data_IF_363713916713
#
_entry.id   IF_363713916713
#
_cell.length_a   1.000
_cell.length_b   1.000
_cell.length_c   1.000
_cell.angle_alpha   90.00
_cell.angle_beta   90.00
_cell.angle_gamma   90.00
#
_symmetry.space_group_name_H-M   'P 1'
#
loop_
_entity.id
_entity.type
_entity.pdbx_description
1 polymer ?
#
# COMPACT_ATOMS: atom_id res chain seq x y z
N UNK A 1 -0.10 7.29 8.96
CA UNK A 1 0.18 5.62 7.64
C UNK A 1 -0.56 4.78 8.60
N UNK A 2 -0.84 3.55 8.05
CA UNK A 2 -1.18 2.27 8.74
C UNK A 2 0.60 1.31 8.78
N UNK A 3 0.01 0.09 9.25
CA UNK A 3 1.14 -0.61 10.04
C UNK A 3 1.89 -0.64 8.20
N UNK A 4 3.11 -0.24 8.58
CA UNK A 4 4.54 -0.38 7.19
C UNK A 4 5.34 -1.25 7.61
N UNK A 5 4.97 -2.91 7.35
CA UNK A 5 5.79 -4.12 7.14
C UNK A 5 6.93 -4.14 5.94
N UNK A 6 8.08 -4.17 5.83
CA UNK A 6 9.23 -4.31 4.18
C UNK A 6 9.06 -5.85 3.97
N UNK A 7 7.46 -6.41 4.57
CA UNK A 7 7.06 -7.63 3.22
C UNK A 7 5.97 -7.25 2.74
N UNK A 8 6.41 -7.48 1.35
CA UNK A 8 5.71 -7.03 -0.13
C UNK A 8 3.99 -7.22 0.21
N UNK A 9 3.99 -8.22 0.97
CA UNK A 9 1.98 -8.77 1.02
C UNK A 9 1.49 -7.93 2.12
N UNK A 10 2.19 -7.42 3.10
CA UNK A 10 2.27 -6.62 4.40
C UNK A 10 2.04 -5.07 3.77
N UNK A 11 2.90 -4.73 2.96
CA UNK A 11 3.30 -3.56 2.45
C UNK A 11 1.69 -3.07 1.83
N UNK A 12 1.29 -4.19 0.87
CA UNK A 12 0.27 -3.62 0.31
C UNK A 12 -0.84 -3.77 0.57
N UNK A 13 -1.40 -4.52 1.80
CA UNK A 13 -2.31 -4.42 2.04
C UNK A 13 -2.59 -3.51 3.77
N UNK A 14 -1.67 -3.07 4.29
CA UNK A 14 -1.30 -2.72 5.21
C UNK A 14 -1.05 -1.08 5.20
N UNK A 15 0.24 -0.94 4.02
CA UNK A 15 0.50 0.58 4.02
C UNK A 15 -0.28 1.46 3.11
N UNK A 16 -0.74 0.57 2.08
CA UNK A 16 -1.75 0.85 1.12
C UNK A 16 -2.87 1.67 1.42
N UNK A 17 -3.31 0.35 2.18
CA UNK A 17 -4.93 0.66 2.57
C UNK A 17 -5.08 2.02 3.24
N UNK A 18 -4.71 2.78 3.67
CA UNK A 18 -5.02 3.92 4.25
C UNK A 18 -4.13 5.17 2.87
N UNK A 19 -4.02 4.83 2.23
CA UNK A 19 -2.98 6.15 1.03
C UNK A 19 -4.03 6.69 0.00
N UNK A 20 -4.96 5.23 -0.25
CA UNK A 20 -6.48 5.72 -0.93
C UNK A 20 -6.70 7.34 -0.30
N UNK A 21 -6.54 8.04 0.27
CA UNK A 21 -7.10 9.47 0.74
C UNK A 21 -6.33 10.37 0.41
N UNK A 22 -5.32 10.36 -0.18
CA UNK A 22 -4.24 11.32 -0.37
C UNK A 22 -4.97 12.38 -1.14
N UNK A 23 -5.16 13.62 -0.66
CA UNK A 23 -5.82 14.38 -1.21
C UNK A 23 -5.13 14.65 -2.98
N UNK A 24 -5.82 14.89 -3.72
CA UNK A 24 -5.83 15.42 -5.65
C UNK A 24 -4.43 16.67 -5.38
N UNK A 25 -4.84 17.50 -3.93
CA UNK A 25 -4.14 18.55 -3.49
C UNK A 25 -2.72 18.82 -3.50
N UNK A 26 -2.17 19.87 -4.26
CA UNK A 26 -0.56 19.88 -3.86
C UNK A 26 -0.03 18.85 -2.80
N UNK A 27 1.05 18.14 -4.07
CA UNK A 27 1.86 17.40 -3.20
C UNK A 27 2.71 17.53 -2.05
N UNK A 28 3.55 18.79 -2.54
CA UNK A 28 3.77 19.66 -2.02
C UNK A 28 4.05 20.24 -0.81
N UNK A 29 2.72 20.26 0.01
CA UNK A 29 2.23 20.81 1.46
C UNK A 29 1.87 19.20 2.06
N UNK A 30 1.95 17.81 1.22
CA UNK A 30 1.45 17.10 2.01
C UNK A 30 2.27 16.35 3.20
N UNK A 31 2.06 15.89 4.16
CA UNK A 31 3.05 15.85 5.15
C UNK A 31 2.26 14.67 5.78
N UNK A 32 2.89 13.12 5.62
CA UNK A 32 2.97 11.99 6.50
C UNK A 32 3.17 11.28 7.51
N UNK A 33 2.47 11.30 8.54
CA UNK A 33 3.18 10.93 10.01
C UNK A 33 3.24 9.72 9.84
N UNK A 34 4.76 9.35 9.98
CA UNK A 34 4.81 8.17 10.55
C UNK A 34 5.53 7.53 11.55
N UNK A 35 5.32 7.00 12.51
CA UNK A 35 5.77 6.45 13.94
C UNK A 35 6.37 4.82 14.14
N UNK A 36 7.28 4.40 14.16
CA UNK A 36 7.55 3.01 14.19
C UNK A 36 8.80 2.57 13.81
N UNK A 37 8.78 1.49 13.07
CA UNK A 37 10.07 0.80 12.54
C UNK A 37 9.39 0.43 11.18
N UNK A 38 10.56 0.27 10.34
CA UNK A 38 11.62 0.39 10.36
C UNK A 38 12.03 1.89 10.51
N UNK A 39 13.10 2.60 10.47
CA UNK A 39 13.38 4.17 10.01
C UNK A 39 12.92 4.66 8.86
N UNK A 40 13.09 5.89 8.67
CA UNK A 40 12.39 6.95 7.86
C UNK A 40 13.23 6.13 6.52
N UNK A 41 14.16 6.24 6.63
CA UNK A 41 15.39 5.66 5.37
C UNK A 41 14.74 4.22 4.64
N UNK A 42 14.62 3.47 5.46
CA UNK A 42 13.73 1.86 5.25
C UNK A 42 12.77 1.75 4.62
N UNK A 43 11.80 3.27 4.73
CA UNK A 43 10.59 3.15 3.86
C UNK A 43 10.57 3.04 2.18
N UNK A 44 11.69 3.93 2.12
CA UNK A 44 12.37 4.14 0.43
C UNK A 44 13.44 3.30 -0.10
N UNK A 45 14.15 2.25 1.34
CA UNK A 45 15.46 1.65 0.17
C UNK A 45 14.34 0.07 -0.47
N UNK A 46 13.93 -0.26 -0.17
CA UNK A 46 12.78 -1.31 -0.50
C UNK A 46 12.79 -0.92 -2.27
N UNK A 47 13.15 -1.70 -3.15
CA UNK A 47 12.91 -1.61 -4.37
C UNK A 47 11.11 -1.35 -5.35
N UNK A 48 10.38 -1.86 -4.58
CA UNK A 48 8.99 -1.97 -5.03
C UNK A 48 8.56 -1.13 -4.19
N UNK A 49 8.82 -0.63 -2.58
CA UNK A 49 8.08 -0.05 -1.40
C UNK A 49 8.64 1.78 -2.90
N UNK A 50 9.44 1.64 -2.84
CA UNK A 50 10.27 3.22 -3.82
C UNK A 50 10.07 3.46 -5.10
N UNK A 51 9.45 2.19 -5.65
CA UNK A 51 8.83 2.22 -6.84
C UNK A 51 7.18 2.38 -6.92
N UNK A 52 6.10 2.18 -6.31
CA UNK A 52 4.89 2.53 -5.65
C UNK A 52 5.30 4.08 -5.23
N UNK A 53 6.09 3.99 -4.21
CA UNK A 53 6.11 5.52 -3.83
C UNK A 53 6.33 6.76 -4.67
N UNK A 54 7.02 6.55 -5.51
CA UNK A 54 7.50 6.92 -7.04
C UNK A 54 6.17 7.39 -7.49
N UNK A 55 5.44 6.23 -7.62
CA UNK A 55 4.52 6.61 -8.55
C UNK A 55 3.22 6.96 -7.96
N UNK A 56 3.11 6.84 -6.76
CA UNK A 56 1.93 7.82 -6.01
C UNK A 56 2.47 8.95 -5.47
N UNK A 57 3.67 9.64 -6.63
CA UNK A 57 4.09 10.72 -5.88
C UNK A 57 4.80 11.10 -4.39
N UNK A 58 5.24 10.11 -4.49
CA UNK A 58 5.71 10.09 -2.65
C UNK A 58 7.29 10.47 -2.59
N UNK A 59 7.92 11.03 -2.23
CA UNK A 59 9.57 11.09 -1.38
C UNK A 59 9.37 11.15 0.55
N UNK A 60 10.50 11.17 0.32
CA UNK A 60 11.19 11.32 1.86
C UNK A 60 10.72 12.54 2.50
N UNK A 61 10.78 13.26 1.47
CA UNK A 61 10.29 15.16 1.86
C UNK A 61 8.84 14.96 2.27
N UNK A 62 7.96 14.20 1.91
CA UNK A 62 6.13 14.04 1.97
C UNK A 62 6.62 12.90 3.58
N UNK A 63 7.71 13.09 4.36
CA UNK A 63 7.54 11.93 5.48
C UNK A 63 7.85 12.73 6.68
N UNK A 64 7.48 13.18 7.32
CA UNK A 64 7.81 13.30 8.72
C UNK A 64 7.29 12.12 10.00
N UNK A 65 9.06 11.99 10.42
CA UNK A 65 9.01 10.86 11.06
C UNK A 65 9.21 11.47 12.71
N UNK A 66 9.15 10.27 13.37
CA UNK A 66 8.63 10.72 15.03
C UNK A 66 9.29 9.61 15.66
N UNK A 67 10.54 9.62 16.35
CA UNK A 67 11.09 8.49 17.21
C UNK A 67 10.07 8.36 18.61
N UNK A 68 9.62 9.22 18.62
CA UNK A 68 8.64 9.69 20.26
C UNK A 68 7.04 9.97 19.80
N UNK A 69 6.70 9.16 21.24
CA UNK A 69 5.03 9.85 21.04
C UNK A 69 4.89 11.75 20.86
N UNK A 70 4.17 12.44 19.44
CA UNK A 70 4.10 13.41 19.63
C UNK A 70 1.95 13.56 19.62
N UNK A 71 1.94 15.03 20.51
CA UNK A 71 0.81 15.40 19.97
C UNK A 71 0.20 16.68 18.68
N UNK A 72 -0.29 15.91 18.37
CA UNK A 72 -1.05 16.50 17.08
C UNK A 72 -2.53 17.67 17.52
N UNK A 73 -2.23 18.79 17.13
CA UNK A 73 -3.59 19.73 17.47
C UNK A 73 -4.51 19.67 16.50
N UNK A 74 -4.42 19.00 15.33
CA UNK A 74 -5.30 18.25 14.41
C UNK A 74 -4.14 17.29 13.39
N UNK A 75 -4.88 16.23 12.89
CA UNK A 75 -4.19 15.18 11.91
C UNK A 75 -5.64 14.28 11.59
N UNK A 76 -5.29 14.52 10.26
CA UNK A 76 -6.31 13.71 9.46
C UNK A 76 -6.15 11.97 9.50
N UNK A 77 -6.87 10.81 9.69
CA UNK A 77 -6.28 10.06 9.71
C UNK A 77 -7.20 8.80 9.47
N UNK A 78 -6.97 8.66 7.66
CA UNK A 78 -7.91 7.90 6.76
C UNK A 78 -8.11 6.92 7.14
N UNK A 79 -9.75 5.77 7.23
CA UNK A 79 -9.92 4.81 7.33
C UNK A 79 -9.36 3.65 6.39
N UNK A 80 -8.93 2.43 6.52
CA UNK A 80 -8.48 1.32 6.17
C UNK A 80 -9.48 0.73 4.57
N UNK A 81 -9.18 1.29 3.44
CA UNK A 81 -9.78 1.18 2.34
C UNK A 81 -9.90 -0.11 1.81
N UNK A 82 -9.34 -1.09 2.85
CA UNK A 82 -8.62 -2.70 2.72
C UNK A 82 -8.65 -3.42 3.77
N UNK A 83 -9.25 -4.45 4.37
CA UNK A 83 -9.47 -5.13 5.23
C UNK A 83 -9.03 -6.80 5.09
N UNK A 84 -7.94 -7.29 5.57
CA UNK A 84 -8.02 -9.00 5.40
C UNK A 84 -8.94 -9.58 5.42
N UNK A 85 -9.65 -10.45 4.65
CA UNK A 85 -10.08 -11.34 5.36
C UNK A 85 -11.70 -10.70 5.43
N UNK A 86 -12.04 -9.73 5.29
CA UNK A 86 -13.19 -8.88 5.64
C UNK A 86 -13.78 -8.05 3.98
N UNK A 87 -13.12 -7.16 4.23
CA UNK A 87 -13.83 -6.04 3.19
C UNK A 87 -12.83 -5.56 1.89
N UNK A 88 -13.20 -5.04 0.78
CA UNK A 88 -12.16 -4.86 -0.02
C UNK A 88 -12.79 -3.65 -0.53
N UNK A 89 -12.86 -1.80 -0.41
CA UNK A 89 -13.22 -0.89 -1.08
C UNK A 89 -13.14 -0.93 -2.47
N UNK A 90 -13.74 -0.29 -3.25
CA UNK A 90 -13.81 0.05 -4.55
C UNK A 90 -12.31 1.19 -5.20
N UNK A 91 -12.23 2.13 -4.01
CA UNK A 91 -11.00 2.94 -4.25
C UNK A 91 -9.84 2.27 -3.87
N UNK A 92 -9.82 1.16 -3.00
CA UNK A 92 -8.58 0.38 -2.93
C UNK A 92 -8.51 -0.37 -4.41
N UNK A 93 -9.38 -0.81 -4.69
CA UNK A 93 -9.15 -1.52 -6.43
C UNK A 93 -8.84 -0.84 -7.21
N UNK A 94 -9.21 0.50 -7.83
CA UNK A 94 -9.16 1.90 -8.62
C UNK A 94 -7.63 2.10 -8.67
N UNK A 95 -7.06 1.80 -7.28
CA UNK A 95 -6.03 3.02 -6.54
C UNK A 95 -4.79 1.94 -7.30
N UNK A 96 -5.22 0.38 -6.85
CA UNK A 96 -3.85 -0.38 -7.23
C UNK A 96 -3.72 -1.24 -8.79
N UNK A 97 -4.70 -1.01 -9.69
CA UNK A 97 -4.92 -0.64 -11.20
C UNK A 97 -3.86 0.47 -11.70
N UNK A 98 -4.54 1.70 -11.06
CA UNK A 98 -3.78 2.80 -11.35
C UNK A 98 -2.55 2.51 -10.98
N UNK A 99 -1.92 2.53 -9.82
CA UNK A 99 -0.42 1.42 -9.80
C UNK A 99 0.37 0.55 -10.66
N UNK A 100 -0.81 -0.39 -10.55
CA UNK A 100 -0.28 -1.58 -11.94
C UNK A 100 -0.20 -1.14 -12.89
N UNK A 101 -1.20 -0.18 -13.86
CA UNK A 101 -1.05 0.50 -15.41
C UNK A 101 0.33 1.27 -15.09
N UNK A 102 0.92 1.59 -14.11
CA UNK A 102 1.82 2.68 -14.30
C UNK A 102 3.34 1.88 -14.29
N UNK A 103 3.19 0.82 -13.22
CA UNK A 103 4.30 0.05 -13.93
C UNK A 103 4.24 -0.66 -14.82
N UNK A 104 2.74 -1.68 -15.63
CA UNK A 104 3.42 -2.11 -16.46
C UNK A 104 3.82 -1.36 -17.65
N UNK A 105 3.53 0.16 -17.61
CA UNK A 105 3.77 0.92 -18.70
C UNK A 105 5.46 1.42 -19.04
N UNK A 106 5.92 1.11 -17.58
CA UNK A 106 7.24 1.60 -17.26
C UNK A 106 8.25 0.38 -17.93
N UNK A 107 7.63 -0.67 -17.31
CA UNK A 107 8.28 -2.35 -17.82
C UNK A 107 7.80 -2.84 -19.03
N UNK A 108 7.37 -2.23 -20.01
CA UNK A 108 6.85 -2.58 -21.38
C UNK A 108 7.68 -2.01 -22.02
N UNK A 109 8.92 -1.66 -21.90
CA UNK A 109 10.14 -1.33 -22.89
C UNK A 109 11.18 -2.70 -23.00
N UNK A 110 10.61 -3.75 -22.16
CA UNK A 110 10.87 -4.98 -21.98
C UNK A 110 9.95 -5.87 -22.87
N UNK A 111 10.20 -6.94 -23.44
CA UNK A 111 9.60 -8.33 -24.05
C UNK A 111 8.37 -8.44 -22.98
N UNK A 112 7.25 -8.66 -23.64
CA UNK A 112 5.99 -9.59 -23.18
C UNK A 112 6.36 -10.82 -22.96
N UNK A 113 6.78 -11.61 -21.98
CA UNK A 113 6.41 -12.79 -21.39
C UNK A 113 5.23 -12.92 -20.53
N UNK A 114 4.09 -13.34 -21.38
CA UNK A 114 2.45 -13.80 -20.75
C UNK A 114 3.12 -15.03 -20.14
N UNK A 115 3.08 -15.15 -18.74
CA UNK A 115 3.38 -16.26 -18.15
C UNK A 115 1.93 -15.94 -16.87
N UNK A 116 1.04 -16.12 -17.33
CA UNK A 116 -0.52 -16.31 -16.97
C UNK A 116 -0.45 -17.17 -15.49
N UNK A 117 -0.27 -16.61 -14.66
CA UNK A 117 -0.55 -17.53 -13.57
C UNK A 117 -2.25 -17.37 -13.13
N UNK A 118 -2.66 -18.80 -12.65
CA UNK A 118 -4.29 -18.59 -12.82
C UNK A 118 -4.00 -19.38 -11.05
N UNK A 119 -4.21 -18.87 -10.30
CA UNK A 119 -4.69 -19.07 -8.71
C UNK A 119 -5.89 -19.41 -8.55
N UNK A 120 -6.07 -20.91 -9.17
CA UNK A 120 -7.28 -21.79 -8.98
C UNK A 120 -7.29 -21.91 -6.98
N UNK A 121 -7.98 -21.24 -5.86
CA UNK A 121 -8.19 -21.68 -4.72
C UNK A 121 -9.00 -22.30 -4.93
N UNK A 122 -9.15 -23.58 -4.37
CA UNK A 122 -10.22 -24.51 -4.37
C UNK A 122 -10.47 -24.52 -2.92
N UNK A 123 -11.53 -23.72 -2.47
CA UNK A 123 -12.37 -24.29 -1.31
C UNK A 123 -12.81 -25.58 -0.99
N UNK A 124 -12.01 -26.52 -0.04
CA UNK A 124 -12.51 -27.38 0.39
C UNK A 124 -13.46 -27.40 1.38
N UNK A 125 -14.63 -26.69 1.61
CA UNK A 125 -15.60 -27.42 2.68
C UNK A 125 -15.03 -28.60 3.14
N UNK A 126 -14.79 -28.78 4.51
CA UNK A 126 -15.03 -29.99 5.28
C UNK A 126 -16.32 -29.93 6.01
N UNK A 127 -17.12 -30.65 5.38
CA UNK A 127 -18.22 -30.76 6.25
C UNK A 127 -18.52 -31.75 6.85
N UNK A 128 -18.61 -32.35 8.39
CA UNK A 128 -18.71 -33.19 9.55
C UNK A 128 -20.09 -33.34 8.91
N UNK A 129 -20.49 -34.72 8.75
CA UNK A 129 -21.66 -34.99 8.99
C UNK A 129 -21.73 -36.25 9.29
N UNK A 130 -22.32 -35.86 10.53
CA UNK A 130 -22.70 -37.27 12.03
C UNK A 130 -23.06 -38.52 11.02
N UNK A 131 -21.94 -39.92 11.73
CA UNK A 131 -23.12 -40.91 11.97
C UNK A 131 -22.26 -41.57 13.22
#
# INVERSE_FOLDING_TARGET
MGDVKQHYGHFLIGALSRIWALPSLDRKKLRLVFNGQPNKEALFTQPYMREIWSILGLSSENVSFFSEGILFKKIDVPASSFEENSHAHQVYSEMMKAIGHQIYSRGSRHERKQNYLFYKTAFVFWYLANT
#
